data_IF_378635013056
#
_entry.id   IF_378635013056
#
_cell.length_a   1.000
_cell.length_b   1.000
_cell.length_c   1.000
_cell.angle_alpha   90.00
_cell.angle_beta   90.00
_cell.angle_gamma   90.00
#
_symmetry.space_group_name_H-M   'P 1'
#
loop_
_entity.id
_entity.type
_entity.pdbx_description
1 polymer ?
#
# COMPACT_ATOMS: atom_id res chain seq x y z
N UNK A 1 37.09 3.28 14.94
CA UNK A 1 36.64 3.37 13.37
C UNK A 1 34.94 4.06 13.83
N UNK A 2 34.71 5.20 13.56
CA UNK A 2 33.52 5.43 13.92
C UNK A 2 32.70 5.39 12.44
N UNK A 3 31.66 4.35 12.06
CA UNK A 3 30.70 3.90 11.45
C UNK A 3 30.18 4.92 10.85
N UNK A 4 30.24 5.61 9.47
CA UNK A 4 29.82 6.81 9.11
C UNK A 4 28.42 6.32 9.02
N UNK A 5 26.88 6.77 9.81
CA UNK A 5 25.64 6.32 9.25
C UNK A 5 25.55 6.76 8.22
N UNK A 6 25.53 5.54 6.54
CA UNK A 6 25.03 6.18 5.74
C UNK A 6 23.46 6.34 5.63
N UNK A 7 23.24 7.66 5.50
CA UNK A 7 21.73 8.25 4.97
C UNK A 7 21.61 7.63 4.09
N UNK A 8 20.15 7.45 4.23
CA UNK A 8 18.95 6.73 3.10
C UNK A 8 19.49 7.60 2.06
N UNK A 9 19.99 7.53 0.84
CA UNK A 9 19.68 8.19 -0.27
C UNK A 9 18.21 8.22 -0.98
N UNK A 10 17.24 7.26 -0.80
CA UNK A 10 16.44 7.11 -1.48
C UNK A 10 14.97 8.02 -0.78
N UNK A 11 14.19 8.50 -1.61
CA UNK A 11 13.48 9.24 -0.83
C UNK A 11 12.22 8.56 0.41
N UNK A 12 11.89 9.48 0.92
CA UNK A 12 10.58 9.05 2.16
C UNK A 12 9.38 9.46 1.99
N UNK A 13 8.96 10.23 0.57
CA UNK A 13 7.47 10.34 0.42
C UNK A 13 7.35 10.03 -0.95
N UNK A 14 6.24 10.08 -1.06
CA UNK A 14 6.18 9.43 -2.66
C UNK A 14 5.52 11.28 -3.06
N UNK A 15 4.95 12.30 -2.36
CA UNK A 15 4.82 13.28 -2.92
C UNK A 15 5.59 14.21 -1.90
N UNK A 16 6.58 14.75 -2.70
CA UNK A 16 7.33 15.54 -1.60
C UNK A 16 7.30 16.67 -0.95
N UNK A 17 6.36 17.36 -1.71
CA UNK A 17 5.86 18.85 -1.16
C UNK A 17 4.47 18.32 -0.19
N UNK A 18 4.47 17.30 0.50
CA UNK A 18 4.01 16.55 1.81
C UNK A 18 4.34 16.22 2.73
N UNK A 19 6.13 15.91 2.09
CA UNK A 19 7.18 15.31 3.50
C UNK A 19 6.79 16.07 4.69
N UNK A 20 6.38 17.36 4.52
CA UNK A 20 6.98 17.80 6.03
C UNK A 20 5.49 17.61 7.11
N UNK A 21 4.36 16.87 6.44
CA UNK A 21 3.19 16.51 7.28
C UNK A 21 3.61 15.11 7.50
N UNK A 22 4.44 14.45 7.30
CA UNK A 22 4.80 12.57 7.73
C UNK A 22 5.03 12.69 9.48
N UNK A 23 4.73 12.11 9.74
CA UNK A 23 5.05 11.96 11.41
C UNK A 23 5.64 10.36 11.31
N UNK A 24 6.35 10.40 12.65
CA UNK A 24 7.17 8.67 12.32
C UNK A 24 6.74 8.04 13.78
N UNK A 25 6.80 7.00 13.88
CA UNK A 25 6.80 5.90 14.76
C UNK A 25 7.80 4.72 14.82
N UNK A 26 8.93 4.73 16.29
CA UNK A 26 9.53 3.57 15.89
C UNK A 26 8.78 2.37 16.86
N UNK A 27 9.56 1.58 16.35
CA UNK A 27 8.58 0.28 17.19
C UNK A 27 10.16 -0.92 17.19
N UNK A 28 10.42 -0.95 18.50
CA UNK A 28 11.84 -1.59 19.00
C UNK A 28 11.44 -2.85 18.89
N UNK A 29 11.97 -3.66 19.00
CA UNK A 29 12.11 -5.41 18.97
C UNK A 29 10.89 -5.97 18.06
N UNK A 30 10.54 -5.23 16.97
CA UNK A 30 9.74 -5.94 16.11
C UNK A 30 10.21 -6.48 14.94
N UNK A 31 9.63 -8.09 15.05
CA UNK A 31 9.64 -9.11 14.18
C UNK A 31 8.93 -9.35 12.86
N UNK A 32 10.05 -9.17 11.55
CA UNK A 32 9.51 -9.65 10.28
C UNK A 32 9.50 -10.77 9.40
N UNK A 33 9.03 -10.65 9.18
CA UNK A 33 8.61 -12.69 8.07
C UNK A 33 8.07 -13.35 9.01
N UNK A 34 7.70 -13.19 10.06
CA UNK A 34 7.47 -14.19 11.01
C UNK A 34 5.28 -14.55 10.77
N UNK A 35 5.34 -15.68 11.26
CA UNK A 35 3.83 -16.54 11.16
C UNK A 35 3.19 -15.66 12.06
N UNK A 36 1.98 -15.51 11.55
CA UNK A 36 0.47 -15.25 12.21
C UNK A 36 -0.36 -15.60 12.21
N UNK A 37 -0.77 -15.88 13.70
CA UNK A 37 -1.63 -17.05 14.12
C UNK A 37 -3.10 -16.23 14.62
N UNK A 38 -4.02 -15.85 13.87
CA UNK A 38 -5.36 -15.37 14.03
C UNK A 38 -5.90 -16.49 15.09
N UNK A 39 -6.03 -15.42 15.98
CA UNK A 39 -7.03 -16.07 17.15
C UNK A 39 -6.53 -16.29 18.30
N UNK A 40 -4.83 -16.14 18.41
CA UNK A 40 -3.50 -16.00 19.22
C UNK A 40 -2.98 -14.70 19.20
N UNK A 41 -3.34 -13.40 19.86
CA UNK A 41 -3.03 -12.36 19.14
C UNK A 41 -1.53 -12.04 20.26
N UNK A 42 -1.60 -12.46 21.41
CA UNK A 42 -0.13 -12.29 22.24
C UNK A 42 0.92 -13.14 21.50
N UNK A 43 0.69 -14.18 20.49
CA UNK A 43 1.60 -15.16 19.39
C UNK A 43 2.71 -13.75 18.67
N UNK A 44 1.84 -12.99 18.23
CA UNK A 44 2.55 -11.83 17.45
C UNK A 44 2.48 -9.92 17.46
N UNK A 45 1.94 -10.17 19.05
CA UNK A 45 2.07 -8.63 19.51
C UNK A 45 3.25 -7.63 18.92
N UNK A 46 4.67 -8.35 18.46
CA UNK A 46 5.77 -7.26 18.23
C UNK A 46 6.24 -8.59 16.78
N UNK A 47 5.40 -8.56 15.83
CA UNK A 47 5.54 -9.21 14.49
C UNK A 47 5.05 -10.71 14.94
N UNK A 48 5.28 -11.78 13.99
CA UNK A 48 4.98 -12.51 13.71
C UNK A 48 6.26 -13.72 14.51
N UNK A 49 5.56 -15.06 14.72
CA UNK A 49 6.87 -15.78 15.15
C UNK A 49 8.03 -16.14 14.42
N UNK A 50 8.95 -16.28 14.91
CA UNK A 50 9.96 -17.03 14.09
C UNK A 50 10.45 -15.93 12.88
N UNK A 51 10.22 -14.52 13.15
CA UNK A 51 10.76 -13.52 12.33
C UNK A 51 12.15 -12.95 12.64
N UNK A 52 12.44 -12.17 12.12
CA UNK A 52 13.66 -11.26 12.82
C UNK A 52 13.60 -9.91 12.79
N UNK A 53 14.50 -9.18 13.74
CA UNK A 53 14.57 -7.65 14.04
C UNK A 53 15.55 -7.15 13.34
N UNK A 54 15.00 -5.99 13.07
CA UNK A 54 16.50 -5.02 12.35
C UNK A 54 17.45 -5.03 13.28
N UNK A 55 17.10 -4.90 14.41
CA UNK A 55 17.94 -4.26 15.74
C UNK A 55 18.86 -5.86 15.32
N UNK A 56 18.96 -7.04 15.63
CA UNK A 56 19.34 -8.57 15.38
C UNK A 56 20.40 -8.29 14.51
N UNK A 57 19.98 -7.28 12.96
CA UNK A 57 21.19 -7.44 11.98
C UNK A 57 21.76 -5.88 12.06
N UNK A 58 21.91 -5.44 13.26
CA UNK A 58 22.74 -4.23 13.47
C UNK A 58 22.38 -2.96 12.48
N UNK A 59 20.80 -2.72 12.46
CA UNK A 59 20.34 -1.59 11.90
C UNK A 59 19.17 -1.00 12.93
N UNK A 60 18.97 0.19 12.87
CA UNK A 60 17.36 1.04 13.49
C UNK A 60 16.59 -0.01 13.71
N UNK A 61 15.91 0.24 15.00
CA UNK A 61 14.35 -0.14 15.35
C UNK A 61 13.38 0.12 13.98
N UNK A 62 12.81 -1.50 13.68
CA UNK A 62 11.17 -1.09 12.67
C UNK A 62 10.45 0.39 12.65
N UNK A 63 10.75 1.27 11.81
CA UNK A 63 10.42 2.67 11.84
C UNK A 63 8.65 2.52 10.54
N UNK A 64 7.68 3.11 11.10
CA UNK A 64 6.55 3.10 10.42
C UNK A 64 6.23 4.25 9.99
N UNK A 65 5.73 4.92 8.96
CA UNK A 65 5.36 6.67 9.12
C UNK A 65 3.74 6.26 9.05
N UNK A 66 2.72 8.08 9.26
CA UNK A 66 2.37 8.71 8.59
C UNK A 66 1.83 9.57 8.95
N UNK A 67 0.15 9.91 8.11
CA UNK A 67 -0.33 11.34 8.14
C UNK A 67 -1.73 11.43 8.40
N UNK A 68 -1.93 12.46 9.74
CA UNK A 68 -3.06 12.37 10.49
C UNK A 68 -3.65 13.26 10.66
N UNK A 69 -4.84 13.83 10.29
CA UNK A 69 -5.78 15.20 10.00
C UNK A 69 -7.26 14.48 10.41
N UNK A 70 -7.79 15.78 10.97
CA UNK A 70 -9.18 15.23 11.68
C UNK A 70 -8.96 15.73 13.29
N UNK A 71 -10.07 15.90 13.82
CA UNK A 71 -10.43 16.08 15.09
C UNK A 71 -10.86 14.47 15.72
N UNK A 72 -9.95 14.29 16.92
CA UNK A 72 -9.65 12.59 17.34
C UNK A 72 -10.84 12.81 19.10
N UNK A 73 -11.73 11.83 18.61
CA UNK A 73 -12.83 11.85 19.94
C UNK A 73 -12.54 11.00 20.94
N UNK A 74 -12.67 11.12 22.15
CA UNK A 74 -11.84 10.41 22.90
C UNK A 74 -12.91 9.94 24.22
N UNK A 75 -12.68 8.20 24.38
CA UNK A 75 -13.45 8.55 26.09
C UNK A 75 -13.07 9.05 26.71
N UNK A 76 -13.48 7.59 28.01
CA UNK A 76 -13.18 8.37 29.56
C UNK A 76 -12.05 7.71 29.97
N UNK A 77 -11.32 6.77 28.92
CA UNK A 77 -9.90 6.26 29.38
C UNK A 77 -9.05 7.00 28.29
N UNK A 78 -9.45 8.25 27.34
CA UNK A 78 -8.47 8.94 26.74
C UNK A 78 -8.21 8.34 25.40
N UNK A 79 -8.70 7.02 25.26
CA UNK A 79 -8.62 6.34 24.24
C UNK A 79 -9.42 6.92 23.05
N UNK A 80 -8.92 7.59 21.73
CA UNK A 80 -9.28 7.80 20.25
C UNK A 80 -10.46 6.59 19.75
N UNK A 81 -11.60 7.17 19.82
CA UNK A 81 -12.44 6.38 19.05
C UNK A 81 -13.23 6.32 17.94
N UNK A 82 -12.80 7.59 17.37
CA UNK A 82 -13.52 7.74 15.71
C UNK A 82 -12.33 7.78 15.03
N UNK A 83 -11.46 6.49 15.10
CA UNK A 83 -10.46 6.67 13.96
C UNK A 83 -10.73 6.23 12.92
N UNK A 84 -10.30 6.53 11.74
CA UNK A 84 -10.52 5.62 10.11
C UNK A 84 -9.09 5.66 10.13
N UNK A 85 -8.45 4.42 9.38
CA UNK A 85 -7.02 4.67 8.55
C UNK A 85 -7.21 4.09 7.42
N UNK A 86 -6.47 4.78 6.50
CA UNK A 86 -6.49 4.85 4.90
C UNK A 86 -4.56 4.18 4.72
N UNK A 87 -5.07 2.64 4.33
CA UNK A 87 -4.11 1.66 4.06
C UNK A 87 -3.19 2.03 2.45
N UNK A 88 -1.84 2.43 2.13
CA UNK A 88 -0.96 2.55 1.09
C UNK A 88 -1.35 1.19 0.13
N UNK A 89 -1.63 1.74 -1.09
CA UNK A 89 -1.02 0.50 -2.02
C UNK A 89 -0.11 0.70 -2.63
N UNK A 90 0.54 -0.72 -3.32
CA UNK A 90 1.53 -1.21 -3.43
C UNK A 90 2.77 -0.59 -3.86
N UNK A 91 2.83 0.95 -4.50
CA UNK A 91 4.07 1.43 -4.91
C UNK A 91 3.84 2.68 -3.67
N UNK A 92 2.52 3.29 -2.75
CA UNK A 92 2.28 3.98 -2.36
C UNK A 92 2.51 4.10 -0.98
N UNK A 93 2.59 5.49 -0.64
CA UNK A 93 2.62 5.84 1.10
C UNK A 93 1.33 6.58 1.46
N UNK A 94 1.75 7.17 2.64
CA UNK A 94 0.29 7.88 3.33
C UNK A 94 0.22 9.55 2.23
N UNK A 95 1.47 9.72 1.76
CA UNK A 95 1.51 10.97 1.03
C UNK A 95 0.33 10.84 -0.69
N UNK A 96 0.73 9.45 -0.83
CA UNK A 96 -0.05 9.57 -2.35
C UNK A 96 -1.00 9.41 -1.48
N UNK A 97 -1.38 8.56 -0.80
CA UNK A 97 -3.12 8.56 -0.59
C UNK A 97 -4.20 9.84 -0.29
N UNK A 98 -2.99 10.54 0.77
CA UNK A 98 -3.68 11.84 0.87
C UNK A 98 -3.73 12.76 -0.20
N UNK A 99 -2.83 12.76 -0.72
CA UNK A 99 -2.63 13.04 -2.39
C UNK A 99 -3.78 13.39 -3.41
N UNK A 100 -4.21 11.89 -3.62
CA UNK A 100 -5.13 11.82 -4.24
C UNK A 100 -6.61 11.64 -3.54
N UNK A 101 -6.95 11.86 -2.40
CA UNK A 101 -8.12 11.48 -1.61
C UNK A 101 -8.88 12.58 -0.41
N UNK A 102 -7.50 13.65 -0.17
CA UNK A 102 -7.46 14.54 0.78
C UNK A 102 -8.46 15.99 0.09
N UNK A 103 -9.22 16.61 0.74
CA UNK A 103 -9.63 17.81 0.27
C UNK A 103 -8.42 18.91 -0.31
N UNK A 104 -8.50 20.02 -1.12
CA UNK A 104 -7.57 20.76 -0.80
C UNK A 104 -5.98 20.11 -2.19
N UNK A 105 -6.27 18.87 -2.28
CA UNK A 105 -5.25 18.36 -3.24
C UNK A 105 -5.84 18.25 -5.10
N UNK A 106 -4.65 18.24 -5.60
CA UNK A 106 -5.24 18.60 -7.41
C UNK A 106 -5.48 17.10 -7.49
N UNK A 107 -4.67 15.97 -7.33
CA UNK A 107 -5.29 14.66 -7.64
C UNK A 107 -4.03 14.53 -8.80
N UNK A 108 -4.39 13.81 -9.61
CA UNK A 108 -3.70 13.50 -10.71
C UNK A 108 -4.45 12.63 -11.89
N UNK A 109 -5.94 12.85 -11.98
CA UNK A 109 -6.41 12.12 -12.93
C UNK A 109 -6.66 10.89 -12.87
N UNK A 110 -5.79 10.17 -11.43
CA UNK A 110 -6.53 8.80 -11.56
C UNK A 110 -7.68 9.24 -10.09
N UNK A 111 -7.74 9.56 -9.63
CA UNK A 111 -9.22 10.08 -8.74
C UNK A 111 -9.96 11.36 -9.68
N UNK A 112 -11.70 11.27 -8.63
CA UNK A 112 -12.30 11.88 -9.30
C UNK A 112 -12.83 13.19 -8.77
N UNK A 113 -11.89 13.58 -7.30
CA UNK A 113 -11.81 14.48 -6.56
C UNK A 113 -11.84 13.73 -4.78
N UNK A 114 -11.83 14.78 -4.11
CA UNK A 114 -11.78 14.21 -2.77
C UNK A 114 -12.78 13.64 -2.00
N UNK A 115 -12.40 12.64 -1.35
CA UNK A 115 -13.32 11.68 -0.89
C UNK A 115 -13.18 11.91 1.13
N UNK A 116 -11.89 12.53 1.43
CA UNK A 116 -11.82 13.08 2.78
C UNK A 116 -11.77 14.66 2.58
N UNK A 117 -11.77 14.99 3.85
CA UNK A 117 -12.03 16.51 3.99
C UNK A 117 -13.36 16.87 4.40
N UNK A 118 -13.15 18.33 5.46
CA UNK A 118 -14.67 18.44 5.84
C UNK A 118 -15.18 18.72 4.61
N UNK A 119 -16.90 17.89 5.46
CA UNK A 119 -17.89 17.75 4.86
C UNK A 119 -17.39 17.21 3.50
N UNK A 120 -16.96 16.00 3.53
CA UNK A 120 -16.79 14.83 2.31
C UNK A 120 -17.25 13.94 3.11
N UNK A 121 -17.07 12.87 2.05
CA UNK A 121 -17.93 11.30 2.34
C UNK A 121 -17.26 10.75 3.59
N UNK A 122 -15.98 11.41 4.04
CA UNK A 122 -14.94 10.89 5.19
C UNK A 122 -14.78 12.05 5.64
N UNK A 123 -15.49 12.68 6.71
CA UNK A 123 -15.98 13.96 7.24
C UNK A 123 -14.49 14.10 7.96
N UNK A 124 -13.84 15.09 8.23
CA UNK A 124 -12.69 15.44 8.70
C UNK A 124 -13.17 16.21 10.18
N UNK A 125 -13.97 17.06 10.09
CA UNK A 125 -14.56 17.75 11.41
C UNK A 125 -15.38 16.17 12.52
N UNK A 126 -15.72 15.38 12.03
CA UNK A 126 -16.17 14.78 13.14
C UNK A 126 -15.37 13.35 13.11
N UNK A 127 -14.23 13.07 12.10
CA UNK A 127 -13.37 11.52 12.62
C UNK A 127 -11.56 12.10 11.91
N UNK A 128 -10.97 11.25 13.29
CA UNK A 128 -9.44 11.38 12.46
C UNK A 128 -9.41 10.24 11.95
N UNK A 129 -8.37 10.64 10.79
CA UNK A 129 -8.23 9.98 9.46
C UNK A 129 -6.94 9.82 9.81
N UNK A 130 -6.53 8.59 9.65
CA UNK A 130 -4.36 8.46 9.70
C UNK A 130 -4.72 7.69 8.23
N UNK A 131 -3.29 8.45 7.23
CA UNK A 131 -3.07 7.73 6.37
C UNK A 131 -1.59 7.22 6.84
N UNK A 132 -1.49 5.91 6.11
CA UNK A 132 -0.35 5.42 6.95
C UNK A 132 0.50 5.05 5.41
N UNK A 133 2.28 4.59 6.01
CA UNK A 133 3.08 3.69 5.22
C UNK A 133 2.70 2.34 5.36
N UNK A 134 3.45 1.72 4.42
CA UNK A 134 3.75 0.18 4.80
C UNK A 134 5.17 0.19 4.83
N UNK A 135 5.54 -1.35 5.61
CA UNK A 135 6.85 -1.68 5.63
C UNK A 135 7.51 -1.60 4.88
N UNK A 136 8.87 -1.44 4.24
CA UNK A 136 9.33 -1.71 2.69
C UNK A 136 9.24 -0.35 1.91
N UNK A 137 8.88 0.40 1.91
CA UNK A 137 9.00 1.92 0.93
C UNK A 137 8.69 3.52 1.88
N UNK A 138 9.37 3.99 1.05
CA UNK A 138 8.78 5.62 1.46
C UNK A 138 10.24 6.09 2.71
N UNK A 139 8.57 6.18 3.98
CA UNK A 139 8.70 6.88 5.33
C UNK A 139 9.36 5.51 6.15
N UNK A 140 9.03 4.70 5.69
CA UNK A 140 9.13 2.99 6.98
C UNK A 140 10.21 2.64 6.60
N UNK A 141 10.94 1.53 7.47
CA UNK A 141 11.80 1.07 7.21
C UNK A 141 11.35 -0.07 5.94
N UNK A 142 12.92 -0.08 5.04
CA UNK A 142 12.84 -0.61 4.13
C UNK A 142 14.50 -1.03 3.23
N UNK A 143 15.03 -2.04 2.84
CA UNK A 143 15.97 -2.32 2.64
C UNK A 143 16.64 -0.97 1.90
N UNK A 144 16.72 -0.27 1.35
CA UNK A 144 17.43 0.79 0.76
C UNK A 144 18.07 1.78 1.97
N UNK A 145 17.86 1.47 3.57
CA UNK A 145 18.19 2.06 4.41
C UNK A 145 19.18 1.37 5.06
N UNK A 146 20.29 0.62 4.11
CA UNK A 146 21.72 0.43 4.90
C UNK A 146 21.75 -1.29 5.00
N UNK A 147 20.52 -2.10 4.57
CA UNK A 147 20.71 -3.45 4.91
C UNK A 147 20.67 -4.27 3.14
N UNK A 148 19.98 -3.57 2.06
CA UNK A 148 20.15 -3.99 1.05
C UNK A 148 18.90 -5.61 0.89
N UNK A 149 19.79 -5.98 0.10
CA UNK A 149 19.24 -7.49 0.18
C UNK A 149 19.06 -8.58 1.46
N UNK A 150 19.94 -7.87 2.38
CA UNK A 150 19.97 -8.46 3.80
C UNK A 150 18.93 -8.28 4.80
N UNK A 151 17.55 -6.95 4.00
CA UNK A 151 16.97 -6.44 5.09
C UNK A 151 15.96 -8.42 4.85
N UNK A 152 15.60 -8.32 5.91
CA UNK A 152 14.28 -9.05 6.06
C UNK A 152 13.54 -9.51 4.91
N UNK A 153 12.68 -10.63 4.92
CA UNK A 153 11.71 -10.67 4.14
C UNK A 153 10.39 -10.37 5.15
N UNK A 154 9.45 -9.53 4.91
CA UNK A 154 8.76 -9.47 5.32
C UNK A 154 7.17 -9.60 4.47
N UNK A 155 5.75 -9.34 4.88
CA UNK A 155 4.37 -10.13 4.49
C UNK A 155 3.65 -9.07 4.29
N UNK A 156 2.21 -8.92 4.66
CA UNK A 156 1.32 -7.82 4.31
C UNK A 156 0.61 -7.87 5.67
N UNK A 157 0.49 -9.22 6.32
CA UNK A 157 0.51 -9.03 7.83
C UNK A 157 1.64 -8.22 9.03
N UNK A 158 2.84 -8.02 8.62
CA UNK A 158 4.11 -7.59 9.41
C UNK A 158 3.25 -5.87 9.08
N UNK A 159 2.81 -5.33 7.77
CA UNK A 159 3.05 -3.82 7.13
C UNK A 159 1.35 -4.26 8.30
N UNK A 160 0.32 -4.55 8.58
CA UNK A 160 -0.75 -4.23 9.22
C UNK A 160 -0.23 -4.25 10.87
N UNK A 161 0.38 -5.63 11.33
CA UNK A 161 1.07 -5.97 12.99
C UNK A 161 1.93 -3.83 13.29
N UNK A 162 2.63 -3.60 12.48
CA UNK A 162 3.83 -2.79 12.60
C UNK A 162 3.02 -1.74 12.68
N UNK A 163 1.33 -0.77 11.34
CA UNK A 163 0.56 -0.09 11.95
C UNK A 163 -0.14 -0.31 12.84
N UNK A 164 -0.76 -1.31 13.50
CA UNK A 164 -1.36 -1.87 15.12
C UNK A 164 -0.47 -1.18 16.08
N UNK A 165 0.30 -1.55 16.30
CA UNK A 165 1.87 -1.04 17.36
C UNK A 165 1.73 0.54 17.21
N UNK A 166 2.21 1.26 15.68
CA UNK A 166 1.54 2.66 15.75
C UNK A 166 0.10 3.60 16.38
N UNK A 167 -0.73 2.80 15.95
CA UNK A 167 -2.01 3.05 16.35
C UNK A 167 -1.96 2.92 17.86
N UNK A 168 -2.29 1.71 18.71
CA UNK A 168 -2.08 1.63 19.77
C UNK A 168 -1.41 2.32 20.61
N UNK A 169 0.12 2.26 20.75
CA UNK A 169 1.60 2.45 21.44
C UNK A 169 1.40 3.84 21.19
N UNK A 170 1.39 4.81 20.06
CA UNK A 170 1.50 6.16 19.92
C UNK A 170 0.49 7.07 19.90
N UNK A 171 -0.31 6.44 18.85
CA UNK A 171 -1.98 7.17 18.78
C UNK A 171 -2.46 7.25 20.07
N UNK A 172 -2.63 5.95 20.37
CA UNK A 172 -3.55 6.05 21.86
C UNK A 172 -4.93 5.24 21.16
N UNK A 173 -5.51 4.69 19.78
CA UNK A 173 -6.42 4.49 19.16
C UNK A 173 -6.89 3.37 20.05
N UNK A 174 -8.36 3.33 20.64
CA UNK A 174 -8.86 2.17 21.39
C UNK A 174 -9.66 1.27 19.93
N UNK A 175 -10.11 2.19 19.10
CA UNK A 175 -10.78 1.64 17.53
C UNK A 175 -10.75 2.35 16.91
N UNK A 176 -11.10 0.95 15.43
CA UNK A 176 -11.39 2.00 14.17
C UNK A 176 -12.44 1.70 14.06
N UNK A 177 -13.10 3.20 13.45
CA UNK A 177 -14.16 3.36 13.32
C UNK A 177 -14.03 2.19 11.71
N UNK A 178 -13.50 2.91 10.89
CA UNK A 178 -13.35 1.91 9.24
C UNK A 178 -11.73 2.01 9.24
N UNK A 179 -11.93 0.35 8.58
CA UNK A 179 -10.58 0.15 7.67
C UNK A 179 -10.54 0.14 6.35
N UNK A 180 -10.01 1.55 5.54
CA UNK A 180 -10.15 1.07 4.16
C UNK A 180 -9.05 1.05 3.44
N UNK A 181 -8.31 1.49 2.14
CA UNK A 181 -7.65 1.46 1.00
C UNK A 181 -7.82 0.79 -0.26
N UNK A 182 -6.85 0.96 -1.11
CA UNK A 182 -7.39 0.29 -2.57
C UNK A 182 -6.06 -0.52 -3.14
N UNK A 183 -6.55 -1.59 -3.76
CA UNK A 183 -5.50 -2.31 -4.12
C UNK A 183 -4.68 -2.90 -2.96
N UNK A 184 -3.19 -2.99 -2.63
CA UNK A 184 -2.73 -3.89 -1.60
C UNK A 184 -3.34 -3.03 -0.29
N UNK A 185 -3.74 -1.89 -0.08
CA UNK A 185 -4.46 -0.88 0.59
C UNK A 185 -5.86 -2.35 1.55
N UNK A 186 -6.37 -2.26 0.36
CA UNK A 186 -7.52 -3.29 0.58
C UNK A 186 -7.65 -4.71 1.13
N UNK A 187 -6.58 -5.56 0.29
CA UNK A 187 -5.68 -6.71 1.20
C UNK A 187 -5.33 -6.14 2.64
N UNK A 188 -4.45 -5.03 2.88
CA UNK A 188 -4.71 -4.73 4.23
C UNK A 188 -5.38 -4.60 5.42
N UNK A 189 -7.00 -4.06 4.26
CA UNK A 189 -7.95 -4.06 5.33
C UNK A 189 -8.55 -4.62 5.50
N UNK A 190 -8.35 -6.26 5.03
CA UNK A 190 -9.15 -7.55 5.37
C UNK A 190 -7.79 -7.85 6.29
N UNK A 191 -7.24 -7.83 6.20
CA UNK A 191 -6.05 -8.21 7.12
C UNK A 191 -6.39 -7.80 8.48
N UNK A 192 -6.11 -6.60 8.67
CA UNK A 192 -7.11 -5.56 9.94
C UNK A 192 -8.03 -6.46 10.50
N UNK A 193 -9.13 -6.65 10.14
CA UNK A 193 -10.19 -7.16 10.29
C UNK A 193 -10.43 -8.72 10.67
N UNK A 194 -9.56 -9.81 10.03
CA UNK A 194 -9.01 -10.97 10.42
C UNK A 194 -7.99 -10.85 11.71
N UNK A 195 -7.12 -10.26 11.81
CA UNK A 195 -5.76 -10.55 13.07
C UNK A 195 -6.51 -9.46 13.97
N UNK A 196 -7.20 -8.68 13.97
CA UNK A 196 -7.95 -7.88 15.20
C UNK A 196 -9.45 -7.46 15.09
N UNK A 197 -10.19 -8.47 15.17
CA UNK A 197 -11.50 -8.41 14.75
C UNK A 197 -12.36 -7.81 15.90
N UNK A 198 -11.99 -7.51 17.22
CA UNK A 198 -12.53 -6.69 18.04
C UNK A 198 -11.90 -4.68 17.88
N UNK A 199 -10.96 -4.70 17.28
CA UNK A 199 -10.33 -3.57 17.11
C UNK A 199 -10.95 -2.89 15.92
N UNK A 200 -11.50 -3.79 15.09
CA UNK A 200 -12.31 -3.07 13.62
C UNK A 200 -13.64 -2.90 13.71
N UNK A 201 -14.28 -1.96 13.51
CA UNK A 201 -15.79 -1.90 13.47
C UNK A 201 -16.20 -2.14 12.18
N UNK A 202 -15.30 -1.48 11.24
CA UNK A 202 -16.45 -1.58 9.09
C UNK A 202 -14.89 -1.80 8.80
N UNK A 203 -14.65 -2.39 7.59
CA UNK A 203 -13.85 -2.61 6.67
C UNK A 203 -14.39 -1.58 5.49
N UNK A 204 -13.93 -1.19 4.24
CA UNK A 204 -14.45 -1.03 3.00
C UNK A 204 -12.80 -1.22 1.86
N UNK A 205 -12.89 -2.17 1.88
CA UNK A 205 -11.58 -3.01 0.64
C UNK A 205 -12.15 -2.49 -0.75
N UNK A 206 -10.98 -1.74 -1.44
CA UNK A 206 -11.31 -1.39 -3.14
C UNK A 206 -10.71 -2.20 -3.91
N UNK A 207 -10.79 -3.22 -4.57
CA UNK A 207 -10.12 -3.65 -5.54
C UNK A 207 -8.58 -4.54 -5.12
N UNK A 208 -9.46 -5.68 -4.03
CA UNK A 208 -8.06 -6.46 -3.36
C UNK A 208 -8.47 -7.59 -3.69
N UNK A 209 -7.42 -8.36 -3.05
CA UNK A 209 -7.33 -9.78 -2.72
C UNK A 209 -7.30 -10.04 -1.72
N UNK A 210 -7.91 -11.45 -1.16
CA UNK A 210 -7.48 -12.12 -0.30
C UNK A 210 -6.66 -14.00 -0.39
N UNK A 211 -6.34 -13.83 -1.22
CA UNK A 211 -5.10 -14.36 -1.71
C UNK A 211 -4.46 -14.59 -2.77
N UNK A 212 -2.77 -14.69 -2.90
CA UNK A 212 -2.55 -14.47 -4.51
C UNK A 212 -2.32 -15.42 -5.25
N UNK A 213 -3.06 -14.85 -6.16
CA UNK A 213 -3.24 -16.10 -7.48
C UNK A 213 -2.26 -16.29 -8.61
N UNK A 214 -2.20 -17.36 -9.52
CA UNK A 214 -0.87 -17.53 -10.52
C UNK A 214 -0.65 -15.69 -10.84
N UNK A 215 -1.94 -15.53 -11.41
CA UNK A 215 -2.13 -13.94 -12.75
C UNK A 215 -1.37 -12.77 -11.67
N UNK A 216 -1.27 -12.30 -10.34
CA UNK A 216 -0.61 -11.28 -9.73
C UNK A 216 0.93 -12.03 -9.46
N UNK A 217 0.69 -13.41 -8.84
CA UNK A 217 2.47 -13.94 -8.87
C UNK A 217 3.16 -13.65 -9.95
N UNK A 218 2.85 -14.60 -11.33
CA UNK A 218 3.21 -13.89 -12.74
C UNK A 218 3.70 -12.70 -13.03
N UNK A 219 2.71 -11.70 -12.49
CA UNK A 219 2.96 -10.04 -12.88
C UNK A 219 4.42 -9.76 -11.73
N UNK A 220 4.37 -10.12 -10.36
CA UNK A 220 5.62 -9.78 -10.01
C UNK A 220 6.91 -10.34 -9.91
N UNK A 221 6.67 -11.93 -10.50
CA UNK A 221 7.67 -12.14 -11.44
C UNK A 221 8.29 -11.76 -12.42
N UNK A 222 7.61 -11.23 -13.41
CA UNK A 222 7.89 -10.80 -14.72
C UNK A 222 8.69 -9.22 -13.87
N UNK A 223 7.82 -8.34 -13.20
CA UNK A 223 9.22 -7.33 -12.82
C UNK A 223 10.14 -7.29 -12.13
N UNK A 224 10.22 -8.67 -10.90
CA UNK A 224 11.60 -9.19 -10.46
C UNK A 224 12.48 -9.30 -11.52
N UNK A 225 12.19 -10.28 -12.35
CA UNK A 225 13.12 -10.60 -13.14
C UNK A 225 13.50 -9.73 -14.31
N UNK A 226 13.21 -8.74 -14.58
CA UNK A 226 13.05 -6.89 -15.06
C UNK A 226 14.51 -6.55 -14.47
N UNK A 227 14.14 -6.39 -13.00
CA UNK A 227 14.93 -5.58 -12.43
C UNK A 227 16.31 -6.27 -12.07
N UNK A 228 16.31 -7.53 -11.77
CA UNK A 228 17.40 -8.40 -11.83
C UNK A 228 18.11 -8.67 -12.94
N UNK A 229 17.79 -8.50 -14.08
CA UNK A 229 18.26 -7.99 -15.43
C UNK A 229 19.11 -6.81 -15.79
N UNK A 230 18.96 -5.87 -14.89
CA UNK A 230 19.65 -4.69 -14.99
C UNK A 230 21.03 -5.19 -14.74
N UNK A 231 22.11 -5.02 -15.54
CA UNK A 231 24.22 -5.63 -16.07
C UNK A 231 24.08 -4.80 -14.37
N UNK A 232 23.82 -3.63 -13.77
CA UNK A 232 24.50 -3.18 -12.70
C UNK A 232 23.79 -4.19 -11.39
N UNK A 233 23.02 -4.55 -11.44
CA UNK A 233 22.43 -5.51 -10.26
C UNK A 233 22.83 -6.63 -10.46
N UNK A 234 22.68 -7.17 -11.39
CA UNK A 234 23.64 -8.67 -11.66
C UNK A 234 24.87 -8.61 -10.78
N UNK A 235 25.79 -7.91 -11.37
CA UNK A 235 27.20 -7.70 -11.34
C UNK A 235 27.23 -7.27 -9.64
N UNK A 236 26.77 -6.70 -8.78
CA UNK A 236 26.83 -6.35 -7.87
C UNK A 236 25.65 -6.91 -6.48
N UNK A 237 24.96 -7.95 -7.30
CA UNK A 237 24.19 -8.67 -6.61
C UNK A 237 23.10 -8.14 -5.48
N UNK A 238 23.00 -6.57 -5.96
CA UNK A 238 22.22 -5.67 -5.10
C UNK A 238 22.84 -4.63 -3.94
N UNK A 239 24.10 -4.95 -4.13
CA UNK A 239 25.21 -4.29 -3.53
C UNK A 239 25.64 -3.30 -4.10
N UNK A 240 25.07 -2.06 -4.58
CA UNK A 240 25.54 -0.78 -5.32
C UNK A 240 25.08 0.70 -4.65
N UNK A 241 24.88 0.47 -3.26
CA UNK A 241 24.73 1.48 -2.36
C UNK A 241 26.00 2.68 -2.40
N UNK A 242 26.96 2.17 -2.50
CA UNK A 242 28.69 2.78 -2.73
C UNK A 242 28.97 3.52 -4.19
N UNK A 243 27.88 3.58 -4.82
CA UNK A 243 27.66 4.92 -6.42
C UNK A 243 26.71 5.71 -5.90
N UNK A 244 26.48 6.57 -7.11
CA UNK A 244 25.90 7.56 -6.88
C UNK A 244 24.25 7.18 -7.48
N UNK A 245 23.50 7.49 -7.00
CA UNK A 245 22.03 7.52 -7.07
C UNK A 245 21.90 7.29 -8.82
N UNK A 246 22.44 8.24 -9.81
CA UNK A 246 22.28 8.01 -11.10
C UNK A 246 22.68 6.98 -11.84
N UNK A 247 23.34 5.73 -11.04
CA UNK A 247 24.34 4.46 -11.66
C UNK A 247 23.69 3.66 -10.76
N UNK A 248 22.04 3.57 -9.87
CA UNK A 248 21.73 2.65 -9.66
C UNK A 248 21.32 1.96 -10.65
N UNK A 249 20.36 0.55 -10.55
CA UNK A 249 19.96 -0.13 -11.86
C UNK A 249 18.55 0.01 -12.24
N UNK A 250 18.38 2.02 -12.57
CA UNK A 250 17.12 2.50 -12.51
C UNK A 250 16.06 2.41 -14.12
N UNK A 251 17.17 1.24 -14.82
CA UNK A 251 16.71 1.06 -16.42
C UNK A 251 16.13 -0.73 -15.99
N UNK A 252 16.64 -1.58 -14.80
CA UNK A 252 15.54 -2.49 -14.56
C UNK A 252 14.31 -2.30 -13.49
N UNK A 253 14.49 -0.91 -13.18
CA UNK A 253 13.21 -0.45 -12.31
C UNK A 253 12.69 0.03 -13.14
N UNK A 254 12.53 0.74 -14.38
CA UNK A 254 11.78 1.58 -15.26
C UNK A 254 11.24 0.04 -16.33
N UNK A 255 11.80 -1.02 -16.41
CA UNK A 255 11.21 -1.90 -17.28
C UNK A 255 10.70 -3.12 -16.02
N UNK A 256 10.54 -2.80 -14.98
CA UNK A 256 8.98 -3.58 -14.10
C UNK A 256 8.35 -2.49 -13.95
N UNK A 257 8.37 -1.32 -13.98
CA UNK A 257 7.43 -0.14 -13.96
C UNK A 257 6.52 -0.31 -15.42
N UNK A 258 6.98 -0.21 -16.70
CA UNK A 258 6.66 -0.38 -17.61
C UNK A 258 5.77 -2.12 -17.64
N UNK A 259 5.84 -3.00 -17.13
CA UNK A 259 5.60 -4.10 -17.04
C UNK A 259 4.04 -3.51 -16.52
N UNK A 260 4.16 -3.57 -15.37
CA UNK A 260 3.04 -2.85 -14.25
C UNK A 260 2.33 -2.19 -15.08
N UNK A 261 2.64 -0.70 -15.78
CA UNK A 261 1.24 0.31 -16.25
C UNK A 261 1.16 -0.88 -17.23
N UNK A 262 1.49 -1.25 -18.18
CA UNK A 262 1.03 -2.23 -19.65
C UNK A 262 0.03 -3.05 -18.77
N UNK A 263 0.15 -3.82 -17.65
CA UNK A 263 -0.35 -4.57 -17.32
C UNK A 263 -2.17 -4.28 -16.55
N UNK A 264 -1.49 -3.27 -16.33
CA UNK A 264 -2.80 -2.61 -14.99
C UNK A 264 -4.03 -1.91 -15.85
N UNK A 265 -3.89 -1.29 -16.84
CA UNK A 265 -4.61 -0.44 -17.99
C UNK A 265 -5.53 -1.37 -18.76
N UNK A 266 -6.78 -1.02 -18.59
CA UNK A 266 -7.32 -2.03 -20.03
C UNK A 266 -6.77 -1.86 -21.99
N UNK A 267 -7.41 -2.98 -22.17
CA UNK A 267 -6.95 -3.06 -23.80
C UNK A 267 -7.63 -2.16 -24.73
N UNK A 268 -8.76 -1.57 -24.33
CA UNK A 268 -9.33 -0.46 -24.75
C UNK A 268 -8.83 0.58 -24.86
N UNK A 269 -8.46 1.21 -23.45
CA UNK A 269 -7.36 2.22 -23.02
C UNK A 269 -5.46 2.04 -23.90
N UNK A 270 -5.35 1.30 -23.93
CA UNK A 270 -3.94 1.06 -24.63
C UNK A 270 -4.16 1.01 -25.90
N UNK A 271 -5.16 0.32 -26.75
CA UNK A 271 -5.29 0.74 -28.19
C UNK A 271 -5.70 2.36 -28.37
N UNK A 272 -6.42 2.81 -27.79
CA UNK A 272 -7.34 4.59 -27.88
C UNK A 272 -5.88 5.03 -27.75
N UNK A 273 -4.44 4.68 -27.28
CA UNK A 273 -3.33 5.80 -27.22
C UNK A 273 -2.52 6.00 -28.80
N UNK A 274 -2.09 7.33 -28.93
CA UNK A 274 -0.99 7.25 -29.85
C UNK A 274 0.11 6.75 -29.65
N UNK A 275 1.11 5.99 -31.01
CA UNK A 275 1.82 5.39 -30.79
C UNK A 275 2.80 5.94 -30.36
N UNK A 276 3.13 7.29 -30.94
CA UNK A 276 4.39 8.16 -30.54
C UNK A 276 4.17 8.30 -29.32
N UNK A 277 2.85 8.97 -28.86
CA UNK A 277 3.36 9.44 -27.14
C UNK A 277 3.42 8.52 -26.36
N UNK A 278 2.67 7.20 -26.78
CA UNK A 278 3.24 5.65 -25.94
C UNK A 278 4.40 6.31 -25.94
N UNK A 279 5.06 5.50 -27.08
CA UNK A 279 6.58 5.42 -26.90
C UNK A 279 7.34 6.71 -26.33
N UNK A 280 7.23 7.60 -25.93
CA UNK A 280 7.60 8.94 -25.62
C UNK A 280 7.38 9.00 -23.57
N UNK A 281 6.26 8.25 -23.43
CA UNK A 281 5.88 8.49 -22.38
C UNK A 281 6.29 7.52 -21.49
N UNK A 282 6.85 6.11 -21.99
CA UNK A 282 6.57 4.56 -21.72
C UNK A 282 7.84 4.40 -22.01
N UNK A 283 8.84 4.87 -22.93
CA UNK A 283 9.52 3.49 -23.28
C UNK A 283 10.87 4.94 -23.39
N UNK A 284 12.10 4.22 -23.12
CA UNK A 284 13.14 5.44 -23.57
C UNK A 284 13.63 5.71 -24.88
N UNK A 285 12.77 4.92 -25.92
CA UNK A 285 12.73 4.97 -27.02
C UNK A 285 11.84 5.60 -28.05
N UNK A 286 12.21 6.19 -29.27
CA UNK A 286 11.53 6.90 -30.03
C UNK A 286 11.83 6.26 -31.42
N UNK A 287 10.17 6.69 -32.28
CA UNK A 287 10.37 6.71 -33.90
C UNK A 287 11.47 6.98 -34.20
N UNK A 288 11.80 8.62 -34.20
CA UNK A 288 12.89 9.55 -34.63
C UNK A 288 14.43 8.85 -34.58
N UNK A 289 14.67 7.73 -33.38
CA UNK A 289 16.01 7.10 -33.20
C UNK A 289 16.56 8.26 -31.98
N UNK A 290 16.12 8.70 -31.53
CA UNK A 290 16.38 10.07 -30.31
C UNK A 290 16.03 9.10 -29.23
N UNK A 291 16.66 9.01 -28.31
CA UNK A 291 16.39 8.60 -27.04
C UNK A 291 15.59 9.51 -25.99
N UNK A 292 14.34 8.98 -25.28
CA UNK A 292 13.43 9.79 -24.41
C UNK A 292 14.04 9.37 -23.16
N UNK A 293 13.06 10.11 -22.14
CA UNK A 293 13.13 9.35 -20.78
C UNK A 293 12.37 8.42 -20.37
N UNK A 294 11.45 8.47 -20.96
CA UNK A 294 10.37 7.27 -20.84
C UNK A 294 9.93 7.36 -19.44
N UNK A 295 9.77 6.10 -18.56
CA UNK A 295 9.70 6.15 -17.15
C UNK A 295 10.63 6.05 -16.59
N UNK A 296 11.67 6.16 -17.07
CA UNK A 296 12.96 7.10 -16.10
C UNK A 296 12.67 7.79 -15.32
N UNK A 297 12.08 8.59 -15.21
CA UNK A 297 11.69 9.86 -14.18
C UNK A 297 11.09 9.42 -12.84
N UNK A 298 9.94 8.39 -13.20
CA UNK A 298 9.16 7.62 -12.14
C UNK A 298 9.94 6.24 -11.71
N UNK A 299 11.04 6.10 -12.25
CA UNK A 299 12.03 4.90 -11.57
C UNK A 299 13.07 5.52 -10.71
N UNK A 300 13.36 6.34 -10.93
CA UNK A 300 13.55 7.02 -10.66
C UNK A 300 13.77 7.44 -8.96
N UNK A 301 12.45 7.35 -8.59
CA UNK A 301 11.83 7.83 -7.43
C UNK A 301 11.94 6.44 -6.26
N UNK A 302 12.38 5.20 -7.12
CA UNK A 302 12.11 3.77 -6.34
C UNK A 302 13.42 3.41 -6.39
N UNK A 303 14.47 1.90 -5.59
CA UNK A 303 14.84 1.83 -5.04
C UNK A 303 14.70 0.07 -5.52
N UNK A 304 15.86 -0.21 -6.70
CA UNK A 304 15.60 -2.05 -7.14
C UNK A 304 15.11 -2.68 -6.02
N UNK A 305 16.06 -3.18 -4.89
CA UNK A 305 15.78 -3.67 -3.61
C UNK A 305 14.79 -3.61 -2.98
N UNK A 306 14.26 -2.12 -2.83
CA UNK A 306 12.77 -1.78 -2.01
C UNK A 306 11.94 -2.43 -2.57
N UNK A 307 11.77 -2.69 -4.73
CA UNK A 307 10.80 -3.37 -5.01
C UNK A 307 11.01 -4.49 -5.07
N UNK A 308 11.73 -5.51 -5.32
CA UNK A 308 12.27 -6.79 -5.01
C UNK A 308 11.60 -7.41 -4.11
N UNK A 309 11.85 -6.88 -2.65
CA UNK A 309 11.49 -7.34 -1.21
C UNK A 309 9.98 -6.67 -1.58
N UNK A 310 9.07 -6.03 -1.82
CA UNK A 310 7.52 -5.29 -2.00
C UNK A 310 7.30 -6.67 -2.86
N UNK A 311 7.80 -6.96 -4.12
CA UNK A 311 7.40 -7.92 -4.98
C UNK A 311 7.09 -9.45 -4.45
N UNK A 312 7.47 -9.86 -3.20
CA UNK A 312 7.56 -11.18 -2.70
C UNK A 312 6.54 -10.62 -1.36
N UNK A 313 6.30 -9.68 -1.21
CA UNK A 313 4.72 -9.36 0.04
C UNK A 313 3.77 -10.29 -0.01
N UNK A 314 3.95 -11.00 -1.00
CA UNK A 314 2.55 -11.95 -1.19
C UNK A 314 2.54 -13.40 -1.19
N UNK A 315 4.04 -13.43 -0.90
CA UNK A 315 4.68 -15.26 -0.89
C UNK A 315 3.59 -15.76 0.53
N UNK A 316 3.09 -16.66 0.02
CA UNK A 316 2.20 -17.82 1.08
C UNK A 316 1.18 -16.91 1.75
N UNK A 317 0.52 -15.40 0.78
CA UNK A 317 -0.51 -14.61 1.06
C UNK A 317 -1.81 -15.65 1.20
N UNK A 318 -2.54 -16.32 1.92
CA UNK A 318 -3.64 -16.94 1.87
C UNK A 318 -4.34 -16.67 3.23
N UNK A 319 -5.19 -15.83 3.15
CA UNK A 319 -6.20 -15.11 3.97
C UNK A 319 -7.75 -16.16 3.99
N UNK A 320 -7.88 -16.11 2.78
CA UNK A 320 -9.60 -17.44 2.22
C UNK A 320 -10.32 -17.40 3.33
N UNK A 321 -9.67 -18.65 3.88
CA UNK A 321 -10.08 -19.81 4.59
C UNK A 321 -10.21 -18.98 6.02
N UNK A 322 -9.73 -18.02 6.29
CA UNK A 322 -9.61 -16.71 8.07
C UNK A 322 -10.91 -16.11 7.81
N UNK A 323 -11.61 -15.56 6.18
CA UNK A 323 -12.19 -14.81 6.07
C UNK A 323 -13.72 -14.80 6.74
N UNK A 324 -14.29 -15.85 7.82
CA UNK A 324 -15.03 -16.32 8.42
C UNK A 324 -15.19 -15.99 10.23
N UNK A 325 -14.12 -14.74 10.30
CA UNK A 325 -13.41 -14.07 11.63
C UNK A 325 -14.07 -12.85 11.58
N UNK A 326 -14.04 -12.12 10.37
CA UNK A 326 -14.29 -11.09 10.18
C UNK A 326 -15.43 -10.56 10.56
N UNK A 327 -15.22 -10.16 11.80
CA UNK A 327 -16.90 -9.60 12.37
C UNK A 327 -17.50 -7.98 12.31
N UNK A 328 -16.25 -7.42 11.43
CA UNK A 328 -16.63 -6.03 10.85
C UNK A 328 -17.68 -5.96 9.76
N UNK A 329 -18.40 -4.69 9.61
CA UNK A 329 -18.96 -4.81 8.71
C UNK A 329 -18.52 -4.78 7.67
N UNK A 330 -18.54 -5.21 6.19
CA UNK A 330 -18.04 -5.61 5.02
C UNK A 330 -18.44 -4.57 3.61
N UNK A 331 -18.03 -3.40 3.05
CA UNK A 331 -18.31 -3.85 1.72
C UNK A 331 -16.75 -3.18 0.89
N UNK A 332 -17.40 -4.53 0.28
CA UNK A 332 -16.30 -4.45 -0.62
C UNK A 332 -16.49 -3.76 -2.30
N UNK A 333 -15.65 -2.90 -3.11
CA UNK A 333 -15.91 -2.16 -3.87
C UNK A 333 -14.72 -2.80 -5.14
N UNK A 334 -15.21 -2.95 -6.51
CA UNK A 334 -13.97 -3.39 -6.83
C UNK A 334 -14.58 -2.97 -8.37
N UNK A 335 -13.51 -2.90 -8.85
CA UNK A 335 -13.14 -2.54 -11.24
C UNK A 335 -13.43 -3.76 -12.06
N UNK A 336 -14.70 -3.92 -12.34
CA UNK A 336 -15.44 -5.09 -13.07
C UNK A 336 -14.24 -5.98 -14.33
N UNK A 337 -13.42 -4.72 -14.70
CA UNK A 337 -12.91 -4.93 -16.20
C UNK A 337 -11.46 -4.77 -14.99
N UNK A 338 -10.71 -5.29 -14.09
CA UNK A 338 -9.63 -5.55 -13.52
C UNK A 338 -9.21 -6.15 -14.19
N UNK A 339 -7.96 -6.48 -14.66
CA UNK A 339 -7.06 -7.33 -15.04
C UNK A 339 -5.60 -7.87 -13.73
N UNK A 340 -5.53 -7.52 -12.99
CA UNK A 340 -4.46 -7.72 -12.25
C UNK A 340 -5.15 -8.50 -11.00
N UNK A 341 -6.47 -8.11 -10.92
CA UNK A 341 -7.07 -8.19 -8.96
C UNK A 341 -8.70 -8.58 -9.61
N UNK A 342 -9.48 -9.63 -10.14
CA UNK A 342 -10.04 -10.03 -10.81
C UNK A 342 -11.21 -9.83 -9.89
N UNK A 343 -12.49 -9.41 -10.21
CA UNK A 343 -13.47 -9.27 -9.69
C UNK A 343 -13.94 -10.80 -9.10
N UNK A 344 -13.62 -11.78 -9.65
CA UNK A 344 -13.91 -13.40 -8.73
C UNK A 344 -13.35 -13.17 -7.70
N UNK A 345 -12.55 -12.66 -7.75
CA UNK A 345 -11.57 -12.83 -5.94
C UNK A 345 -12.21 -12.24 -4.81
N UNK A 346 -12.82 -10.43 -5.19
CA UNK A 346 -13.95 -10.11 -4.84
C UNK A 346 -15.31 -10.68 -4.00
N UNK A 347 -15.73 -11.32 -5.66
CA UNK A 347 -16.68 -12.02 -5.36
C UNK A 347 -17.00 -13.66 -3.98
N UNK A 348 -15.58 -13.83 -3.76
CA UNK A 348 -15.38 -15.01 -2.71
C UNK A 348 -14.93 -14.60 -1.85
N UNK A 349 -14.45 -13.39 -1.54
CA UNK A 349 -14.19 -12.64 -0.65
C UNK A 349 -16.09 -12.52 0.44
N UNK A 350 -16.61 -11.66 -0.89
CA UNK A 350 -18.03 -11.28 -0.55
C UNK A 350 -19.10 -12.39 0.34
N UNK A 351 -18.70 -14.23 -0.35
CA UNK A 351 -19.29 -15.20 0.22
C UNK A 351 -18.72 -15.88 0.84
N UNK A 352 -17.73 -15.12 1.84
CA UNK A 352 -17.03 -15.78 2.73
C UNK A 352 -16.90 -15.04 3.97
N UNK A 353 -17.67 -13.36 3.72
CA UNK A 353 -17.70 -12.85 4.97
C UNK A 353 -19.16 -12.42 4.79
N UNK A 354 -19.48 -13.09 6.93
CA UNK A 354 -21.25 -12.81 7.02
C UNK A 354 -21.56 -11.34 6.48
N UNK A 355 -22.80 -11.07 6.23
CA UNK A 355 -23.39 -9.99 5.84
C UNK A 355 -22.73 -9.26 5.02
N UNK A 356 -21.45 -9.62 3.97
CA UNK A 356 -20.59 -8.02 3.09
C UNK A 356 -21.27 -7.80 1.95
N UNK A 357 -20.88 -7.25 1.22
CA UNK A 357 -22.05 -6.49 0.16
C UNK A 357 -20.59 -5.94 -0.31
N UNK A 358 -20.89 -5.97 -2.32
CA UNK A 358 -20.25 -6.31 -3.39
C UNK A 358 -20.54 -5.57 -4.29
N UNK A 359 -19.91 -3.92 -4.64
CA UNK A 359 -20.58 -3.65 -5.87
C UNK A 359 -19.49 -3.36 -6.70
N UNK A 360 -19.39 -3.19 -7.74
CA UNK A 360 -18.59 -3.45 -8.89
C UNK A 360 -19.13 -2.26 -10.19
N UNK A 361 -17.73 -1.65 -10.82
CA UNK A 361 -18.20 -0.83 -11.94
C UNK A 361 -16.95 -1.15 -13.01
N UNK A 362 -17.01 -0.53 -14.15
CA UNK A 362 -15.86 -0.85 -15.16
C UNK A 362 -15.59 0.61 -15.81
N UNK A 363 -14.41 0.42 -15.92
CA UNK A 363 -13.63 2.12 -16.27
C UNK A 363 -12.38 1.72 -17.38
N UNK A 364 -12.33 2.44 -18.06
CA UNK A 364 -11.16 2.27 -18.99
C UNK A 364 -9.75 2.32 -18.43
N UNK A 365 -9.63 2.84 -16.95
CA UNK A 365 -8.28 2.80 -16.66
C UNK A 365 -7.99 1.36 -16.10
N UNK A 366 -9.04 0.07 -15.93
CA UNK A 366 -9.20 -1.14 -15.28
C UNK A 366 -8.39 -0.69 -13.77
N UNK A 367 -7.43 -1.61 -13.40
CA UNK A 367 -6.46 -1.71 -11.86
C UNK A 367 -6.84 -0.16 -11.54
N UNK A 368 -6.51 0.92 -12.20
CA UNK A 368 -6.11 2.33 -11.48
C UNK A 368 -7.40 2.65 -11.32
N UNK A 369 -8.55 2.59 -11.86
CA UNK A 369 -9.82 2.86 -11.51
C UNK A 369 -10.43 2.77 -9.77
N UNK A 370 -9.38 2.15 -9.17
CA UNK A 370 -10.03 1.95 -7.89
C UNK A 370 -9.93 3.29 -6.86
N UNK A 371 -8.54 4.17 -7.66
CA UNK A 371 -9.05 5.72 -7.20
C UNK A 371 -10.54 6.22 -7.15
N UNK A 372 -11.35 5.78 -8.39
CA UNK A 372 -12.24 6.57 -8.30
C UNK A 372 -13.44 5.76 -8.00
N UNK A 373 -13.32 4.44 -7.48
CA UNK A 373 -14.79 3.58 -7.07
C UNK A 373 -15.23 4.59 -5.66
N UNK A 374 -14.96 4.85 -4.68
CA UNK A 374 -16.14 5.69 -3.77
C UNK A 374 -16.74 6.98 -3.94
N UNK A 375 -16.10 7.82 -5.41
CA UNK A 375 -16.84 8.70 -6.27
C UNK A 375 -17.96 8.06 -7.54
N UNK A 376 -17.62 7.04 -8.07
CA UNK A 376 -18.59 6.24 -9.02
C UNK A 376 -19.25 5.38 -7.64
N UNK A 377 -19.09 5.17 -6.81
CA UNK A 377 -20.14 4.26 -6.25
C UNK A 377 -20.47 4.63 -5.09
N UNK A 378 -20.86 6.23 -4.69
CA UNK A 378 -20.92 6.98 -3.99
C UNK A 378 -22.45 7.08 -3.13
N UNK A 379 -23.63 6.16 -3.74
CA UNK A 379 -24.57 6.03 -2.53
C UNK A 379 -24.45 4.58 -2.05
N UNK A 380 -24.17 3.31 -2.75
CA UNK A 380 -24.03 2.25 -1.99
C UNK A 380 -22.69 2.66 -0.79
N UNK A 381 -21.47 3.78 -0.84
CA UNK A 381 -20.98 3.83 -0.08
C UNK A 381 -21.54 4.68 1.53
N UNK A 382 -22.20 5.93 1.04
CA UNK A 382 -22.67 6.86 1.78
C UNK A 382 -24.23 5.60 2.64
N UNK A 383 -24.72 5.11 1.76
CA UNK A 383 -25.19 4.15 2.75
C UNK A 383 -24.89 3.24 3.79
N UNK A 384 -23.58 2.43 3.18
CA UNK A 384 -22.87 2.00 4.05
C UNK A 384 -22.68 2.36 5.47
N UNK A 385 -21.66 4.25 5.16
CA UNK A 385 -21.39 4.72 6.08
C UNK A 385 -22.44 5.22 7.32
N UNK A 386 -23.63 5.10 7.03
CA UNK A 386 -24.70 5.43 7.37
C UNK A 386 -25.21 4.36 8.95
N UNK A 387 -24.78 3.10 7.74
CA UNK A 387 -25.60 1.59 8.58
C UNK A 387 -24.38 1.37 9.73
N UNK A 388 -22.91 2.14 9.20
CA UNK A 388 -22.07 1.74 10.48
C UNK A 388 -22.02 3.04 11.60
N UNK A 389 -22.56 3.97 11.43
CA UNK A 389 -23.21 4.87 12.33
C UNK A 389 -22.18 6.60 12.02
N UNK A 390 -21.83 6.33 11.04
CA UNK A 390 -21.02 7.54 10.69
C UNK A 390 -21.82 8.33 10.26
N UNK A 391 -21.46 9.75 10.39
CA UNK A 391 -22.40 11.08 9.93
C UNK A 391 -21.69 11.47 8.87
N UNK A 392 -22.70 11.58 7.48
CA UNK A 392 -22.13 12.45 6.46
C UNK A 392 -22.27 13.49 6.59
#
# INVERSE_FOLDING_TARGET
>A
MTSSRRKSITKTSGVPALDGLKRYHTIPNFKLGGTYSPGDESSFEYGGAGGVTLESLGAEPLRVAYIAVGNPERDREGKITNAIIVSPYYSGDSTFMYYYWHDGQEGNGFALGPVIGPGKLIDTDKYYVIFLDAVGLWGASKPSNGLGMKFPAYNYCDCVQANYRLLVDQLNIGRIKLATGVSMGAIQSYIWAVLHPEFVEAILPIGGLTEINSNTRWLFELMTAAIQSDPLWRETKGDYYHLPKEKHPNQGVMFGWSILLYTGLSFDFRVGQPWVETCKEVFCWRPDGKQGEGLLPLANNYDANDLLLRNRLGDGYFLTDQLHRIRAKTLILHVANDQWLRLSTAEKARDSIKGARLFSFEDELAHYAVFRAPNVLREPVLRFLREIGMKS
#
